data_IF_716793085364
#
_entry.id   IF_716793085364
#
_cell.length_a   1.000
_cell.length_b   1.000
_cell.length_c   1.000
_cell.angle_alpha   90.00
_cell.angle_beta   90.00
_cell.angle_gamma   90.00
#
_symmetry.space_group_name_H-M   'P 1'
#
loop_
_entity.id
_entity.type
_entity.pdbx_description
1 polymer ?
#
# COMPACT_ATOMS: atom_id res chain seq x y z
N UNK A 1 -15.68 3.31 11.25
CA UNK A 1 -14.20 2.76 12.09
C UNK A 1 -12.93 3.70 10.99
N UNK A 2 -12.17 3.95 12.29
CA UNK A 2 -11.14 4.81 11.54
C UNK A 2 -10.10 4.18 11.92
N UNK A 3 -9.39 3.84 10.53
CA UNK A 3 -8.29 2.96 10.81
C UNK A 3 -6.56 4.01 11.04
N UNK A 4 -6.04 4.05 11.83
CA UNK A 4 -4.21 4.53 12.12
C UNK A 4 -3.63 4.27 11.61
N UNK A 5 -3.87 2.93 10.89
CA UNK A 5 -2.43 2.41 9.49
C UNK A 5 -2.20 3.27 8.99
N UNK A 6 -2.64 4.72 8.54
CA UNK A 6 -2.54 5.18 7.38
C UNK A 6 -2.92 4.46 6.32
N UNK A 7 -3.14 5.32 4.72
CA UNK A 7 -3.37 5.21 3.91
C UNK A 7 -2.44 4.90 2.73
N UNK A 8 -2.42 4.18 2.03
CA UNK A 8 -1.74 3.93 0.89
C UNK A 8 -2.47 4.09 -0.66
N UNK A 9 -1.06 4.40 -1.83
CA UNK A 9 -2.42 5.00 -2.83
C UNK A 9 -1.74 3.69 -3.96
N UNK A 10 -2.68 2.75 -4.99
CA UNK A 10 -2.53 1.82 -5.31
C UNK A 10 -2.20 2.73 -7.30
N UNK A 11 -1.28 2.52 -7.88
CA UNK A 11 -1.33 3.47 -8.95
C UNK A 11 -1.41 2.08 -10.58
N UNK A 12 -2.60 2.35 -10.87
CA UNK A 12 -2.79 1.10 -11.94
C UNK A 12 -2.01 1.98 -12.90
N UNK A 13 -2.33 1.37 -14.69
CA UNK A 13 -2.38 2.13 -15.73
C UNK A 13 -4.09 3.30 -15.88
N UNK A 14 -4.31 3.27 -15.13
CA UNK A 14 -5.77 3.54 -15.60
C UNK A 14 -6.30 4.47 -14.50
N UNK A 15 -5.83 4.38 -12.98
CA UNK A 15 -6.63 4.93 -12.30
C UNK A 15 -5.87 4.64 -10.78
N UNK A 16 -6.43 5.55 -10.05
CA UNK A 16 -5.13 5.63 -8.61
C UNK A 16 -6.44 4.88 -6.94
N UNK A 17 -6.12 4.10 -6.49
CA UNK A 17 -6.81 3.70 -5.54
C UNK A 17 -6.52 4.23 -4.04
N UNK A 18 -7.22 4.89 -3.19
CA UNK A 18 -6.69 5.01 -2.43
C UNK A 18 -6.98 4.20 -0.72
N UNK A 19 -6.60 3.23 -0.54
CA UNK A 19 -7.18 2.21 0.55
C UNK A 19 -5.93 2.26 1.72
N UNK A 20 -6.92 1.30 2.96
CA UNK A 20 -5.69 1.51 3.95
C UNK A 20 -5.41 0.46 4.27
N UNK A 21 -4.42 -0.01 4.80
CA UNK A 21 -3.18 -0.82 4.42
C UNK A 21 -3.90 -2.18 5.55
N UNK A 22 -4.37 -2.07 6.64
CA UNK A 22 -5.23 -2.87 7.16
C UNK A 22 -5.95 -4.11 6.30
N UNK A 23 -6.80 -3.29 5.49
CA UNK A 23 -8.00 -3.76 4.40
C UNK A 23 -7.28 -4.52 3.25
N UNK A 24 -6.38 -4.04 2.75
CA UNK A 24 -5.50 -4.59 2.08
C UNK A 24 -4.76 -5.56 2.42
N UNK A 25 -4.09 -5.60 3.72
CA UNK A 25 -3.48 -6.69 4.40
C UNK A 25 -4.17 -7.79 4.61
N UNK A 26 -5.77 -7.63 4.73
CA UNK A 26 -6.89 -8.49 4.79
C UNK A 26 -7.05 -9.30 4.15
N UNK A 27 -7.29 -8.42 2.78
CA UNK A 27 -7.56 -9.07 1.51
C UNK A 27 -6.30 -9.77 0.35
N UNK A 28 -5.37 -9.70 0.89
CA UNK A 28 -3.64 -10.01 0.64
C UNK A 28 -2.86 -10.35 1.45
N UNK A 29 -2.46 -11.56 1.35
CA UNK A 29 -1.29 -12.36 2.22
C UNK A 29 0.00 -11.37 1.36
N UNK A 30 -0.09 -10.86 0.10
CA UNK A 30 1.36 -10.26 -0.31
C UNK A 30 1.63 -8.75 0.05
N UNK A 31 0.24 -7.99 0.27
CA UNK A 31 0.55 -6.95 1.24
C UNK A 31 0.34 -6.99 2.67
N UNK A 32 0.02 -8.15 3.09
CA UNK A 32 0.19 -8.19 4.91
C UNK A 32 1.94 -8.26 4.45
N UNK A 33 2.65 -9.48 4.13
CA UNK A 33 3.50 -9.51 4.41
C UNK A 33 4.41 -8.28 3.67
N UNK A 34 4.01 -7.92 2.96
CA UNK A 34 5.01 -6.29 2.42
C UNK A 34 4.94 -5.10 3.66
N UNK A 35 3.88 -5.03 4.11
CA UNK A 35 3.70 -4.14 5.10
C UNK A 35 4.31 -4.85 6.85
N UNK A 36 4.48 -6.06 6.91
CA UNK A 36 5.09 -7.14 8.18
C UNK A 36 6.40 -7.25 8.01
N UNK A 37 7.26 -6.51 6.32
CA UNK A 37 8.44 -6.68 6.81
C UNK A 37 9.41 -5.63 6.83
N UNK A 38 10.35 -5.40 8.22
CA UNK A 38 10.79 -4.61 8.45
C UNK A 38 12.45 -4.48 7.33
N UNK A 39 11.80 -2.97 6.26
CA UNK A 39 13.13 -2.68 5.55
C UNK A 39 14.12 -2.24 7.15
N UNK A 40 15.41 -2.68 6.80
CA UNK A 40 16.61 -2.03 8.37
C UNK A 40 16.80 -0.87 7.65
N UNK A 41 15.87 0.47 8.03
CA UNK A 41 16.36 1.42 8.15
C UNK A 41 15.48 3.16 9.06
N UNK A 42 15.86 3.37 9.61
CA UNK A 42 16.00 3.82 11.04
C UNK A 42 14.78 4.54 11.45
N UNK A 43 14.25 4.61 12.56
CA UNK A 43 13.58 5.91 13.30
C UNK A 43 12.08 6.26 12.60
N UNK A 44 10.87 6.19 13.17
CA UNK A 44 10.04 6.79 13.27
C UNK A 44 8.44 6.12 12.13
N UNK A 45 7.67 5.19 13.16
CA UNK A 45 5.99 5.31 13.21
C UNK A 45 5.77 4.60 11.79
N UNK A 46 6.07 3.53 11.44
CA UNK A 46 5.16 2.42 11.14
C UNK A 46 4.84 3.05 9.38
N UNK A 47 6.56 2.94 8.62
CA UNK A 47 6.99 3.39 7.49
C UNK A 47 7.37 2.27 7.28
N UNK A 48 7.72 0.96 7.63
CA UNK A 48 8.89 0.27 7.35
C UNK A 48 9.02 -0.40 5.73
N UNK A 49 8.45 -0.80 4.99
CA UNK A 49 8.28 -1.27 4.03
C UNK A 49 7.51 -0.09 2.49
N UNK A 50 7.46 1.05 2.74
CA UNK A 50 6.93 2.55 2.06
C UNK A 50 7.68 4.14 2.20
N UNK A 51 8.75 3.58 2.72
CA UNK A 51 9.50 5.18 3.37
C UNK A 51 10.08 5.18 2.03
N UNK A 52 10.83 4.51 1.18
CA UNK A 52 11.10 4.53 0.00
C UNK A 52 10.48 4.44 -1.53
N UNK A 53 8.75 4.20 -1.02
CA UNK A 53 7.89 4.39 -2.22
C UNK A 53 7.83 5.64 -2.49
N UNK A 54 7.78 5.68 -3.89
CA UNK A 54 7.16 6.90 -4.52
C UNK A 54 5.85 7.36 -3.58
N UNK A 55 5.48 8.88 -3.56
CA UNK A 55 4.67 9.38 -2.24
C UNK A 55 3.64 9.79 -3.50
N UNK A 56 2.64 9.68 -3.54
CA UNK A 56 1.44 10.49 -4.02
C UNK A 56 0.53 12.02 -2.67
N UNK A 57 0.69 12.77 -3.33
CA UNK A 57 0.48 13.97 -1.93
C UNK A 57 0.33 13.15 -0.39
N UNK A 58 1.93 12.90 -0.15
CA UNK A 58 2.30 12.59 0.64
C UNK A 58 2.17 11.32 1.28
N UNK A 59 0.86 10.32 0.83
CA UNK A 59 0.58 9.18 1.03
C UNK A 59 1.32 8.35 -0.12
N UNK A 60 1.81 6.86 0.61
CA UNK A 60 2.86 5.97 0.05
C UNK A 60 1.91 5.56 -0.95
N UNK A 61 2.57 5.43 -2.22
CA UNK A 61 2.22 4.85 -3.38
C UNK A 61 3.12 4.08 -4.02
N UNK A 62 2.23 2.61 -4.03
CA UNK A 62 2.63 1.30 -5.11
C UNK A 62 1.94 1.06 -6.47
N UNK A 63 3.09 1.13 -7.25
CA UNK A 63 2.87 1.03 -8.81
C UNK A 63 2.34 -0.61 -9.05
N UNK A 64 1.04 -0.86 -9.57
CA UNK A 64 0.79 -2.30 -9.98
C UNK A 64 1.24 -2.49 -11.25
N UNK A 65 2.19 -2.79 -11.40
CA UNK A 65 3.16 -3.14 -12.74
C UNK A 65 2.66 -4.83 -13.48
N UNK A 66 2.12 -4.50 -14.40
CA UNK A 66 1.35 -5.78 -14.75
C UNK A 66 0.19 -6.29 -14.58
N UNK A 67 -0.03 -5.54 -13.29
CA UNK A 67 -1.94 -6.32 -12.56
C UNK A 67 -2.97 -5.25 -14.11
N UNK A 68 -3.66 -6.13 -13.96
CA UNK A 68 -5.14 -5.05 -14.81
C UNK A 68 -6.09 -4.27 -13.41
N UNK A 69 -6.55 -3.17 -14.51
CA UNK A 69 -7.37 -2.41 -13.44
C UNK A 69 -8.01 -3.58 -12.74
N UNK A 70 -8.31 -4.68 -13.19
CA UNK A 70 -10.01 -5.12 -12.69
C UNK A 70 -9.41 -6.39 -11.84
N UNK A 71 -8.13 -6.89 -12.05
CA UNK A 71 -7.66 -7.52 -10.61
C UNK A 71 -6.88 -6.92 -9.84
N UNK A 72 -7.01 -5.19 -9.76
CA UNK A 72 -6.73 -4.43 -8.58
C UNK A 72 -8.07 -4.24 -7.86
N UNK A 73 -9.32 -3.93 -8.47
CA UNK A 73 -10.46 -4.01 -7.90
C UNK A 73 -10.87 -5.44 -7.20
N UNK A 74 -10.34 -6.58 -7.51
CA UNK A 74 -10.34 -7.59 -6.86
C UNK A 74 -10.11 -7.72 -5.58
N UNK A 75 -8.95 -6.94 -5.23
CA UNK A 75 -8.37 -7.17 -4.27
C UNK A 75 -8.60 -6.27 -3.09
N UNK A 76 -9.73 -5.22 -3.33
CA UNK A 76 -10.46 -4.04 -2.63
C UNK A 76 -11.65 -4.46 -1.70
#
# INVERSE_FOLDING_TARGET
IWFEDGSIVLATTAHLYRVHKSILAKNSSFFKDMFDFPTSGEQGETEGAVANAERWKGVPLVRMIGDSDEDVYHLL
#
